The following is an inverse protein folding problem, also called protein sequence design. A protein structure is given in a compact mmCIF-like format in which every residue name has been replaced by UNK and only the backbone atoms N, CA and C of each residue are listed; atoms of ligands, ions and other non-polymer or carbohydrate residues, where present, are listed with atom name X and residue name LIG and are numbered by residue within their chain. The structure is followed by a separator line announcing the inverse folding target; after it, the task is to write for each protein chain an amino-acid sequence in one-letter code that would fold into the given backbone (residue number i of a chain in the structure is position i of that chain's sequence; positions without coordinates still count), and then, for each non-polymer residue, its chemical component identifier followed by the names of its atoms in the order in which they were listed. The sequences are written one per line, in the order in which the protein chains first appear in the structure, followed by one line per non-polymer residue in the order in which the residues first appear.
data_IF_086210794722
#
_entry.id   IF_086210794722
#
_cell.length_a   1.000
_cell.length_b   1.000
_cell.length_c   1.000
_cell.angle_alpha   90.00
_cell.angle_beta   90.00
_cell.angle_gamma   90.00
#
_symmetry.space_group_name_H-M   'P 1'
#
loop_
_entity.id
_entity.type
_entity.pdbx_description
1 polymer ?
#
# COMPACT_ATOMS: atom_id res chain seq x y z
N UNK A 1 84.81 13.19 -0.40
CA UNK A 1 83.45 13.70 -0.98
C UNK A 1 82.73 12.66 -1.06
N UNK A 2 81.93 12.94 -0.25
CA UNK A 2 80.64 11.73 0.19
C UNK A 2 79.14 12.09 -0.73
N UNK A 3 78.35 11.79 -1.47
CA UNK A 3 77.06 12.18 -1.41
C UNK A 3 76.05 11.43 -0.18
N UNK A 4 75.70 12.54 0.34
CA UNK A 4 74.12 11.97 1.56
C UNK A 4 72.72 11.39 0.08
N UNK A 5 72.51 10.34 0.91
CA UNK A 5 71.06 9.90 -0.03
C UNK A 5 69.84 10.34 1.00
N UNK A 6 68.91 11.39 0.36
CA UNK A 6 68.33 11.53 1.16
C UNK A 6 67.17 10.50 0.66
N UNK A 7 66.44 9.75 1.48
CA UNK A 7 65.42 8.88 1.96
C UNK A 7 64.38 9.36 1.72
N UNK A 8 63.36 9.50 0.78
CA UNK A 8 62.06 10.00 0.78
C UNK A 8 61.23 8.90 0.82
N UNK A 9 59.98 8.90 2.18
CA UNK A 9 59.33 8.51 2.96
C UNK A 9 58.28 8.32 2.74
N UNK A 10 57.79 8.10 1.32
CA UNK A 10 55.96 8.28 1.30
C UNK A 10 55.40 7.43 1.61
N UNK A 11 54.44 7.86 2.87
CA UNK A 11 53.68 7.87 3.47
C UNK A 11 52.46 7.23 2.44
N UNK A 12 52.23 6.04 2.44
CA UNK A 12 51.09 5.67 1.64
C UNK A 12 49.60 5.90 2.64
N UNK A 13 48.81 7.12 2.74
CA UNK A 13 47.95 7.31 3.59
C UNK A 13 46.46 6.13 3.13
N UNK A 14 45.94 4.86 3.82
CA UNK A 14 45.26 4.10 2.75
C UNK A 14 44.14 4.69 4.01
N UNK A 15 43.13 5.37 3.12
CA UNK A 15 41.58 5.83 3.54
C UNK A 15 40.88 4.25 3.23
N UNK A 16 40.63 4.34 4.66
CA UNK A 16 39.25 3.06 5.12
C UNK A 16 37.88 4.44 4.49
N UNK A 17 37.73 3.63 3.21
CA UNK A 17 36.45 4.12 3.38
C UNK A 17 35.33 3.24 4.22
N UNK A 18 34.98 4.05 5.01
CA UNK A 18 33.57 3.17 6.47
C UNK A 18 32.76 3.38 5.36
N UNK A 19 32.17 2.02 4.83
CA UNK A 19 31.06 1.83 4.14
C UNK A 19 30.02 2.36 5.48
N UNK A 20 29.18 3.50 5.63
CA UNK A 20 28.10 3.32 6.52
C UNK A 20 26.96 2.49 5.87
N UNK A 21 26.28 1.67 7.11
CA UNK A 21 25.51 1.08 6.39
C UNK A 21 24.31 2.05 6.09
N UNK A 22 23.77 2.05 4.57
CA UNK A 22 22.34 2.86 4.43
C UNK A 22 21.51 2.45 5.46
N UNK A 23 21.37 3.88 6.38
CA UNK A 23 20.53 3.43 7.48
C UNK A 23 18.77 3.45 7.08
N UNK A 24 18.49 2.03 7.16
CA UNK A 24 17.37 1.81 6.70
C UNK A 24 16.47 2.98 7.55
N UNK A 25 15.35 3.75 6.63
CA UNK A 25 14.78 4.76 7.32
C UNK A 25 13.73 4.63 8.48
N UNK A 26 14.26 4.26 9.81
CA UNK A 26 13.69 4.18 11.19
C UNK A 26 12.18 5.10 11.00
N UNK A 27 12.05 5.93 10.52
CA UNK A 27 10.92 7.06 10.61
C UNK A 27 9.93 6.57 9.56
N UNK A 28 10.14 6.07 8.31
CA UNK A 28 9.25 5.24 7.96
C UNK A 28 9.03 4.00 8.11
N UNK A 29 9.83 3.09 8.82
CA UNK A 29 9.06 1.89 9.28
C UNK A 29 8.14 2.43 10.82
N UNK A 30 8.58 3.43 11.50
CA UNK A 30 7.22 3.44 12.55
C UNK A 30 6.45 3.96 11.58
N UNK A 31 6.01 4.85 11.14
CA UNK A 31 5.48 5.43 10.50
C UNK A 31 4.36 4.06 9.58
N UNK A 32 5.14 3.01 9.48
CA UNK A 32 4.04 1.63 8.57
C UNK A 32 4.05 1.14 9.49
N UNK A 33 4.64 1.05 10.83
CA UNK A 33 4.43 -0.10 12.12
C UNK A 33 3.15 0.63 13.01
N UNK A 34 2.44 1.79 12.79
CA UNK A 34 2.13 2.98 13.88
C UNK A 34 0.64 2.72 12.75
N UNK A 35 0.36 2.86 11.24
CA UNK A 35 -0.67 2.78 11.00
C UNK A 35 -1.44 2.02 10.37
N UNK A 36 -0.03 0.81 9.96
CA UNK A 36 -0.72 -0.33 9.49
C UNK A 36 -1.32 -1.18 10.64
N UNK A 37 -1.06 -1.23 12.06
CA UNK A 37 -1.45 -1.18 13.36
C UNK A 37 -2.90 -0.76 14.00
N UNK A 38 -2.61 0.47 13.51
CA UNK A 38 -3.90 1.71 13.75
C UNK A 38 -5.20 0.94 12.67
N UNK A 39 -5.04 0.94 11.50
CA UNK A 39 -5.80 0.32 10.84
C UNK A 39 -6.33 -1.47 11.07
N UNK A 40 -5.50 -2.16 11.87
CA UNK A 40 -5.68 -3.49 12.07
C UNK A 40 -6.78 -3.01 13.47
N UNK A 41 -6.52 -2.79 14.58
CA UNK A 41 -6.89 -2.17 15.44
C UNK A 41 -8.60 -2.20 15.41
N UNK A 42 -8.53 -0.58 13.64
CA UNK A 42 -10.31 -0.60 13.51
C UNK A 42 -11.06 -1.77 13.14
N UNK A 43 -10.04 -2.63 12.37
CA UNK A 43 -10.76 -3.42 11.82
C UNK A 43 -11.27 -4.49 13.23
N UNK A 44 -10.58 -4.90 13.86
CA UNK A 44 -10.69 -6.12 14.82
C UNK A 44 -11.74 -5.17 16.60
N UNK A 45 -12.01 -4.04 15.83
CA UNK A 45 -12.83 -2.94 16.95
C UNK A 45 -14.45 -4.48 16.95
N UNK A 46 -14.82 -4.77 18.25
CA UNK A 46 -16.03 -5.79 17.98
C UNK A 46 -16.96 -3.84 18.44
N UNK A 47 -16.73 -2.96 18.70
CA UNK A 47 -17.72 -1.68 19.32
C UNK A 47 -18.27 -1.55 17.76
N UNK A 48 -17.84 -1.04 16.87
CA UNK A 48 -17.90 -0.49 15.40
C UNK A 48 -18.62 -1.91 14.64
N UNK A 49 -19.70 -1.25 14.11
CA UNK A 49 -20.41 -1.99 13.40
C UNK A 49 -19.66 -2.04 12.17
N UNK A 50 -20.65 -2.44 10.78
CA UNK A 50 -20.06 -2.65 9.57
C UNK A 50 -19.71 -1.24 8.63
N UNK A 51 -20.61 -0.38 8.76
CA UNK A 51 -20.30 1.20 8.06
C UNK A 51 -19.73 1.65 9.14
N UNK A 52 -19.23 2.02 10.40
CA UNK A 52 -18.70 2.66 11.25
C UNK A 52 -17.36 2.33 11.12
N UNK A 53 -16.82 0.39 10.43
CA UNK A 53 -15.57 0.17 10.71
C UNK A 53 -15.07 0.89 9.21
N UNK A 54 -15.87 0.87 8.22
CA UNK A 54 -15.64 1.13 6.83
C UNK A 54 -15.63 2.79 6.65
N UNK A 55 -16.24 3.92 7.77
CA UNK A 55 -16.02 5.06 7.75
C UNK A 55 -14.33 5.36 8.55
N UNK A 56 -14.47 4.84 9.67
CA UNK A 56 -13.34 4.44 10.40
C UNK A 56 -11.72 4.78 9.11
N UNK A 57 -11.95 3.34 8.50
CA UNK A 57 -11.03 2.74 7.59
C UNK A 57 -10.64 3.97 6.78
N UNK A 58 -11.76 4.31 5.84
CA UNK A 58 -11.62 5.24 4.88
C UNK A 58 -11.07 6.64 5.49
N UNK A 59 -11.32 6.90 6.84
CA UNK A 59 -10.76 8.52 7.38
C UNK A 59 -8.94 7.86 7.37
N UNK A 60 -8.80 6.52 8.00
CA UNK A 60 -7.54 6.03 8.06
C UNK A 60 -6.44 6.25 6.45
N UNK A 61 -6.98 5.91 5.71
CA UNK A 61 -6.69 5.68 4.04
C UNK A 61 -6.12 6.85 4.00
N UNK A 62 -7.24 7.61 4.20
CA UNK A 62 -6.84 9.13 3.25
C UNK A 62 -5.63 10.08 4.19
N UNK A 63 -5.29 9.82 5.53
CA UNK A 63 -4.25 10.31 6.10
C UNK A 63 -2.80 9.19 6.00
N UNK A 64 -3.34 8.20 5.56
CA UNK A 64 -1.85 7.21 5.27
C UNK A 64 -1.23 6.81 4.56
N UNK A 65 -2.21 7.37 3.26
CA UNK A 65 -2.01 7.12 1.72
C UNK A 65 -2.09 8.52 0.89
N UNK A 66 -1.53 9.27 0.23
CA UNK A 66 -1.66 10.04 -0.86
C UNK A 66 -2.31 9.44 -2.11
N UNK A 67 -3.69 9.11 -2.02
CA UNK A 67 -4.95 8.40 -2.80
C UNK A 67 -4.36 9.48 -3.85
N UNK A 68 -4.81 10.91 -4.18
CA UNK A 68 -4.57 12.11 -5.36
C UNK A 68 -3.66 11.97 -6.40
N UNK A 69 -2.07 11.51 -5.70
CA UNK A 69 -0.88 11.05 -6.30
C UNK A 69 -1.03 9.80 -6.82
N UNK A 70 -1.72 9.23 -5.91
CA UNK A 70 -1.56 7.65 -6.45
C UNK A 70 -2.67 7.56 -7.94
N UNK A 71 -4.03 7.90 -7.86
CA UNK A 71 -5.15 7.96 -8.59
C UNK A 71 -4.50 8.73 -10.04
N UNK A 72 -3.52 9.67 -9.81
CA UNK A 72 -2.83 10.45 -10.92
C UNK A 72 -1.84 9.68 -11.96
N UNK A 73 -1.15 8.96 -10.83
CA UNK A 73 0.50 7.60 -10.96
C UNK A 73 -0.73 7.08 -12.16
N UNK A 74 -1.73 6.37 -11.75
CA UNK A 74 -2.08 5.17 -12.54
C UNK A 74 -2.74 4.99 -14.00
N UNK A 75 -3.33 6.88 -14.09
CA UNK A 75 -3.68 7.05 -15.31
C UNK A 75 -2.81 7.50 -16.29
N UNK A 76 -1.53 7.60 -15.59
CA UNK A 76 -0.54 8.19 -16.25
C UNK A 76 -0.10 9.76 -16.88
N UNK A 77 -0.10 9.27 -18.31
CA UNK A 77 -0.05 10.34 -19.38
C UNK A 77 -1.46 11.36 -19.35
N UNK A 78 -2.49 10.46 -19.32
CA UNK A 78 -3.67 11.12 -18.65
C UNK A 78 -3.99 11.80 -18.03
N UNK A 79 -3.41 11.70 -16.62
CA UNK A 79 -3.39 12.72 -15.66
C UNK A 79 -3.55 13.91 -16.40
N UNK A 80 -2.96 14.48 -17.39
CA UNK A 80 -2.78 15.80 -17.86
C UNK A 80 -3.59 16.11 -19.22
N UNK A 81 -4.20 14.98 -19.61
CA UNK A 81 -5.23 15.05 -20.58
C UNK A 81 -7.12 15.53 -20.05
N UNK A 82 -6.78 15.23 -19.46
CA UNK A 82 -8.21 15.20 -18.47
C UNK A 82 -8.32 16.69 -18.01
N UNK A 83 -9.33 17.04 -18.10
CA UNK A 83 -9.79 18.39 -17.58
C UNK A 83 -10.17 18.44 -16.03
N UNK A 84 -10.63 18.97 -15.65
CA UNK A 84 -10.41 19.13 -13.98
C UNK A 84 -11.37 18.75 -13.52
N UNK A 85 -12.92 18.63 -14.05
CA UNK A 85 -14.12 18.30 -13.79
C UNK A 85 -14.06 16.33 -14.41
N UNK A 86 -13.24 16.36 -15.41
CA UNK A 86 -13.07 14.48 -15.70
C UNK A 86 -12.21 14.45 -14.43
N UNK A 87 -11.20 15.12 -13.73
CA UNK A 87 -10.45 14.36 -13.17
C UNK A 87 -11.11 14.17 -11.76
N UNK A 88 -11.88 14.90 -11.52
CA UNK A 88 -12.73 15.10 -9.95
C UNK A 88 -13.38 14.07 -10.49
N UNK A 89 -14.14 13.87 -11.36
CA UNK A 89 -15.42 12.24 -11.72
C UNK A 89 -14.45 11.29 -11.49
N UNK A 90 -13.54 11.18 -11.98
CA UNK A 90 -12.37 10.11 -11.71
C UNK A 90 -11.93 9.96 -10.81
N UNK A 91 -11.55 10.66 -10.03
CA UNK A 91 -10.74 10.66 -8.56
C UNK A 91 -11.88 10.11 -7.84
N UNK A 92 -13.07 10.34 -7.82
CA UNK A 92 -14.16 10.19 -6.87
C UNK A 92 -14.67 9.03 -7.10
N UNK A 93 -14.62 8.18 -8.40
CA UNK A 93 -14.48 6.62 -8.83
C UNK A 93 -13.52 5.69 -8.24
N UNK A 94 -12.24 6.36 -8.52
CA UNK A 94 -11.22 5.59 -8.02
C UNK A 94 -10.91 5.57 -6.65
N UNK A 95 -11.23 6.83 -5.83
CA UNK A 95 -11.35 6.47 -3.89
C UNK A 95 -12.36 5.25 -3.73
N UNK A 96 -13.42 5.30 -4.30
CA UNK A 96 -14.72 4.27 -4.01
C UNK A 96 -13.85 2.86 -4.37
N UNK A 97 -13.41 2.20 -5.35
CA UNK A 97 -12.97 1.44 -6.07
C UNK A 97 -11.86 1.21 -5.28
N UNK A 98 -11.17 1.57 -4.74
CA UNK A 98 -9.51 1.72 -3.58
C UNK A 98 -10.09 0.69 -2.52
N UNK A 99 -11.02 2.05 -1.83
CA UNK A 99 -11.58 1.34 -0.92
C UNK A 99 -12.46 -0.25 -0.57
N UNK A 100 -13.22 -0.30 -2.13
CA UNK A 100 -14.10 -1.58 -2.14
C UNK A 100 -12.76 -2.85 -2.05
N UNK A 101 -11.79 -2.07 -2.68
CA UNK A 101 -10.73 -3.45 -2.63
C UNK A 101 -10.26 -4.07 -1.69
N UNK A 102 -9.98 -2.97 -0.86
CA UNK A 102 -9.32 -3.01 0.49
C UNK A 102 -10.31 -3.72 1.57
N UNK A 103 -11.83 -3.48 1.35
CA UNK A 103 -12.93 -4.21 2.46
C UNK A 103 -13.39 -5.65 1.61
N UNK A 104 -12.89 -5.68 0.56
CA UNK A 104 -13.51 -7.17 0.20
C UNK A 104 -12.12 -8.26 0.69
N UNK A 105 -10.66 -7.68 1.28
CA UNK A 105 -9.71 -8.42 1.44
C UNK A 105 -9.76 -8.51 2.83
N UNK A 106 -10.45 -7.38 3.57
CA UNK A 106 -10.38 -6.67 5.12
C UNK A 106 -10.86 -8.04 6.05
N UNK A 107 -11.69 -8.40 5.47
CA UNK A 107 -12.21 -9.86 6.54
C UNK A 107 -11.41 -11.30 6.40
N UNK A 108 -10.76 -11.14 5.59
CA UNK A 108 -8.87 -11.85 5.80
C UNK A 108 -8.48 -11.87 6.99
N UNK A 109 -8.07 -10.77 7.53
CA UNK A 109 -6.91 -9.60 7.99
C UNK A 109 -7.34 -9.98 9.58
N UNK A 110 -8.85 -10.22 9.87
CA UNK A 110 -9.19 -9.97 11.05
C UNK A 110 -8.21 -11.43 12.57
N UNK A 111 -8.11 -10.43 13.68
CA UNK A 111 -7.10 -11.15 14.48
C UNK A 111 -5.73 -11.19 14.07
N UNK A 112 -5.02 -10.73 13.15
CA UNK A 112 -3.80 -10.69 12.61
C UNK A 112 -2.90 -9.53 12.90
N UNK A 113 -1.47 -9.98 13.68
CA UNK A 113 -0.33 -8.72 13.45
C UNK A 113 0.36 -8.58 12.31
N UNK A 114 0.86 -7.48 12.03
CA UNK A 114 1.38 -6.53 11.42
C UNK A 114 3.13 -6.30 11.92
N UNK A 115 3.74 -7.15 11.45
CA UNK A 115 5.54 -7.38 12.14
C UNK A 115 6.28 -6.51 11.21
N UNK A 116 6.85 -5.07 11.14
CA UNK A 116 8.11 -4.74 10.27
C UNK A 116 8.84 -5.58 10.66
N UNK A 117 9.73 -5.97 9.17
CA UNK A 117 11.07 -6.76 9.29
C UNK A 117 12.08 -5.75 9.30
N UNK A 118 11.89 -4.96 7.99
CA UNK A 118 13.14 -3.91 7.85
C UNK A 118 12.49 -3.06 6.65
N UNK A 119 13.45 -2.64 6.46
CA UNK A 119 13.31 -0.92 4.92
C UNK A 119 14.81 -1.09 4.16
N UNK A 120 14.12 -0.89 3.00
CA UNK A 120 15.04 -0.06 2.26
C UNK A 120 15.29 1.16 1.64
N UNK A 121 15.94 2.31 1.69
CA UNK A 121 16.04 3.25 0.96
C UNK A 121 16.01 3.12 -0.47
N UNK A 122 15.81 3.68 -1.16
CA UNK A 122 15.95 3.75 -2.90
C UNK A 122 16.63 5.48 -2.90
N UNK A 123 16.08 6.22 -2.02
CA UNK A 123 16.90 7.38 -1.98
C UNK A 123 16.25 8.49 -0.57
N UNK A 124 16.83 9.83 -0.86
CA UNK A 124 16.72 9.86 0.81
C UNK A 124 14.75 10.46 0.70
N UNK A 125 14.16 10.12 -0.29
CA UNK A 125 13.15 10.14 0.13
C UNK A 125 11.64 9.01 -0.41
N UNK A 126 12.19 7.73 -0.55
CA UNK A 126 11.56 6.90 -1.01
C UNK A 126 12.25 5.45 -0.46
N UNK A 127 11.45 5.08 0.45
CA UNK A 127 11.88 3.75 1.21
C UNK A 127 10.65 2.57 0.90
N UNK A 128 11.22 1.89 0.58
CA UNK A 128 10.13 0.09 1.17
C UNK A 128 10.58 0.05 2.37
N UNK A 129 8.89 -0.20 3.12
CA UNK A 129 9.17 -0.92 4.36
C UNK A 129 9.02 -2.07 3.87
N UNK A 130 9.44 -3.79 4.72
CA UNK A 130 8.75 -4.52 4.58
C UNK A 130 8.27 -5.28 5.51
N UNK A 131 6.97 -5.83 5.80
CA UNK A 131 6.41 -6.20 7.10
C UNK A 131 5.85 -7.77 6.46
N UNK A 132 5.21 -8.61 7.97
CA UNK A 132 4.62 -9.57 7.39
C UNK A 132 3.37 -9.57 8.02
N UNK A 133 2.51 -10.03 7.57
CA UNK A 133 1.26 -10.12 8.29
C UNK A 133 0.72 -11.75 8.56
N UNK A 134 1.08 -11.49 9.89
CA UNK A 134 0.57 -13.01 10.42
C UNK A 134 -0.86 -13.65 10.37
N UNK A 135 -0.88 -14.75 9.97
CA UNK A 135 -1.79 -15.61 9.79
C UNK A 135 -2.20 -16.66 10.28
N UNK A 136 -2.95 -17.45 10.84
CA UNK A 136 -3.18 -18.87 11.19
C UNK A 136 -3.15 -19.62 9.64
N UNK A 137 -3.20 -19.49 8.42
CA UNK A 137 -3.57 -19.95 7.24
C UNK A 137 -1.62 -19.30 6.76
N UNK A 138 -1.04 -18.96 7.60
CA UNK A 138 0.89 -19.05 7.61
C UNK A 138 0.82 -17.37 6.98
N UNK A 139 2.07 -16.74 7.32
CA UNK A 139 2.60 -15.64 7.06
C UNK A 139 2.24 -14.55 5.65
N UNK A 140 1.80 -13.60 4.85
CA UNK A 140 1.69 -13.07 3.98
C UNK A 140 2.84 -11.57 3.99
N UNK A 141 3.91 -11.93 3.13
CA UNK A 141 5.14 -10.76 3.00
C UNK A 141 4.00 -9.71 2.51
N UNK A 142 4.26 -8.72 2.89
CA UNK A 142 3.72 -7.06 2.52
C UNK A 142 4.81 -5.83 2.36
N UNK A 143 4.86 -5.41 1.39
CA UNK A 143 5.90 -4.67 1.15
C UNK A 143 4.91 -3.04 0.84
N UNK A 144 5.68 -1.82 1.72
CA UNK A 144 4.84 -0.47 1.75
C UNK A 144 5.73 0.56 0.74
N UNK A 145 5.79 0.55 -0.57
CA UNK A 145 5.86 2.15 -0.39
C UNK A 145 6.42 3.09 0.26
N UNK A 146 6.80 3.99 0.78
CA UNK A 146 6.95 5.34 1.33
C UNK A 146 7.16 6.64 1.21
N UNK A 147 6.90 7.48 1.32
CA UNK A 147 7.62 8.97 0.51
C UNK A 147 7.58 9.90 0.98
N UNK A 148 8.38 10.49 1.94
CA UNK A 148 8.51 11.52 2.80
C UNK A 148 8.15 12.93 1.84
N UNK A 149 7.51 13.58 2.23
CA UNK A 149 6.78 14.95 1.49
C UNK A 149 8.01 15.87 2.20
N UNK A 150 7.60 17.35 1.61
CA UNK A 150 8.82 18.39 1.76
C UNK A 150 8.71 18.89 3.49
N UNK A 151 7.31 18.57 3.74
CA UNK A 151 7.29 18.85 5.23
C UNK A 151 7.77 17.99 6.21
N UNK A 152 8.65 17.10 5.74
CA UNK A 152 8.41 15.57 6.57
C UNK A 152 7.73 14.64 7.22
N UNK A 153 6.55 14.61 6.23
CA UNK A 153 5.27 13.84 6.53
C UNK A 153 5.47 12.50 6.09
N UNK A 154 5.21 11.53 6.01
CA UNK A 154 5.31 10.16 5.30
C UNK A 154 3.97 9.87 5.03
N UNK A 155 3.92 9.21 3.32
CA UNK A 155 2.73 8.67 2.96
C UNK A 155 3.20 7.65 2.22
N UNK A 156 2.36 6.60 2.28
CA UNK A 156 2.57 5.63 1.38
C UNK A 156 2.07 5.55 -0.03
N UNK A 157 2.31 5.34 -1.08
CA UNK A 157 2.07 5.44 -2.27
C UNK A 157 1.69 4.35 -3.26
N UNK A 158 2.52 3.26 -2.50
CA UNK A 158 2.15 1.65 -3.20
C UNK A 158 2.35 0.55 -1.97
N UNK A 159 1.40 -0.13 -2.50
CA UNK A 159 1.24 -1.33 -1.59
C UNK A 159 1.92 -2.87 -2.67
N UNK A 160 2.81 -3.52 -1.76
CA UNK A 160 3.18 -4.87 -2.91
C UNK A 160 2.56 -5.91 -1.96
N UNK A 161 1.83 -7.18 -2.66
CA UNK A 161 1.54 -8.41 -1.77
C UNK A 161 2.58 -9.25 -2.64
N UNK A 162 3.15 -10.52 -1.98
CA UNK A 162 3.75 -11.65 -2.21
C UNK A 162 2.58 -12.71 -2.55
N UNK A 163 2.10 -13.08 -4.09
CA UNK A 163 1.21 -13.91 -4.44
C UNK A 163 1.89 -15.29 -5.02
N UNK A 164 2.07 -16.24 -4.71
CA UNK A 164 2.17 -17.64 -5.18
C UNK A 164 3.91 -16.92 -6.00
N UNK A 165 4.80 -16.55 -5.06
CA UNK A 165 5.95 -16.46 -5.26
C UNK A 165 5.93 -15.09 -6.27
N UNK A 166 5.58 -14.25 -6.65
CA UNK A 166 5.18 -13.76 -7.16
C UNK A 166 4.38 -12.06 -6.52
N UNK A 167 5.71 -10.89 -6.45
CA UNK A 167 5.76 -9.87 -6.05
C UNK A 167 4.71 -9.07 -7.11
N UNK A 168 3.88 -8.05 -6.40
CA UNK A 168 2.77 -7.50 -6.96
C UNK A 168 2.29 -6.07 -6.69
N UNK A 169 3.00 -5.21 -7.52
CA UNK A 169 2.67 -3.85 -6.86
C UNK A 169 1.41 -3.37 -7.57
N UNK A 170 0.04 -2.98 -6.42
CA UNK A 170 -0.45 -3.09 -6.77
C UNK A 170 -1.33 -1.30 -7.41
N UNK A 171 -0.70 -0.55 -7.19
CA UNK A 171 -0.99 0.88 -8.28
C UNK A 171 -0.16 0.31 -9.79
N UNK A 172 1.04 -0.20 -9.21
CA UNK A 172 1.73 -0.65 -10.85
C UNK A 172 0.90 -1.58 -11.79
N UNK A 173 -0.16 -2.68 -11.34
CA UNK A 173 -0.77 -3.53 -11.86
C UNK A 173 -2.07 -2.22 -12.33
N UNK A 174 -2.80 -1.93 -10.96
CA UNK A 174 -3.90 -0.78 -12.07
C UNK A 174 -3.53 0.48 -12.88
N UNK A 175 -2.68 0.69 -12.89
CA UNK A 175 -1.51 2.05 -13.83
C UNK A 175 -1.69 0.76 -15.23
N UNK A 176 -1.26 -0.61 -15.30
CA UNK A 176 -1.08 -1.39 -16.58
C UNK A 176 -2.63 -1.42 -17.25
N UNK A 177 -3.64 -1.85 -16.14
CA UNK A 177 -5.01 -1.91 -16.57
C UNK A 177 -5.70 -0.22 -17.29
N UNK A 178 -5.90 0.19 -16.73
CA UNK A 178 -6.11 1.59 -16.83
C UNK A 178 -5.36 2.44 -17.73
N UNK A 179 -4.09 2.15 -18.00
CA UNK A 179 -3.92 3.11 -19.41
C UNK A 179 -3.93 2.05 -20.71
N UNK A 180 -4.00 0.90 -20.23
CA UNK A 180 -4.17 0.02 -21.60
C UNK A 180 -6.18 -0.21 -21.74
N UNK A 181 -6.90 0.53 -21.18
CA UNK A 181 -8.42 0.58 -21.65
C UNK A 181 -8.55 2.25 -21.73
N UNK A 182 -7.89 3.33 -21.19
CA UNK A 182 -7.64 4.78 -21.84
C UNK A 182 -6.85 4.53 -23.52
N UNK A 183 -6.25 4.23 -24.04
CA UNK A 183 -5.48 3.56 -24.86
C UNK A 183 -6.56 3.36 -25.51
N UNK A 184 -7.24 1.99 -25.58
CA UNK A 184 -8.27 1.64 -26.50
C UNK A 184 -9.56 2.23 -26.29
N UNK A 185 -9.92 3.24 -25.72
CA UNK A 185 -10.98 3.87 -25.20
C UNK A 185 -10.73 5.58 -26.03
N UNK A 186 -9.00 6.02 -27.11
CA UNK A 186 -9.20 7.26 -27.04
C UNK A 186 -8.65 8.06 -26.13
N UNK A 187 -8.82 7.84 -24.68
CA UNK A 187 -8.46 8.86 -23.79
C UNK A 187 -9.69 8.95 -22.96
N UNK A 188 -10.92 8.34 -23.07
CA UNK A 188 -11.84 8.06 -22.88
C UNK A 188 -12.26 8.43 -20.94
N UNK A 189 -12.30 9.57 -20.18
CA UNK A 189 -12.70 9.47 -19.11
C UNK A 189 -14.23 8.65 -18.45
N UNK A 190 -14.61 9.06 -19.13
CA UNK A 190 -16.18 8.82 -19.30
C UNK A 190 -16.16 7.05 -19.23
N UNK A 191 -15.75 6.52 -20.43
CA UNK A 191 -15.02 4.86 -20.42
C UNK A 191 -14.47 4.16 -18.99
N UNK A 192 -13.54 5.01 -18.63
CA UNK A 192 -12.54 4.25 -17.77
C UNK A 192 -13.22 4.42 -16.22
N UNK A 193 -14.00 5.56 -16.02
CA UNK A 193 -15.69 5.77 -14.87
C UNK A 193 -16.24 4.77 -14.74
N UNK A 194 -16.51 4.49 -16.03
CA UNK A 194 -17.82 3.40 -16.00
C UNK A 194 -17.13 2.05 -15.79
N UNK A 195 -15.86 1.60 -16.28
CA UNK A 195 -15.21 0.39 -16.05
C UNK A 195 -14.97 0.63 -14.61
N UNK A 196 -14.23 1.95 -13.96
CA UNK A 196 -13.93 1.59 -12.55
C UNK A 196 -15.36 1.23 -11.79
N UNK A 197 -16.37 1.78 -12.00
CA UNK A 197 -17.31 1.46 -11.45
C UNK A 197 -18.00 -0.06 -10.90
N UNK A 198 -17.69 -0.55 -12.30
CA UNK A 198 -18.57 -2.04 -12.15
C UNK A 198 -17.51 -2.97 -11.74
N UNK A 199 -16.14 -2.27 -11.51
CA UNK A 199 -14.99 -3.38 -10.94
C UNK A 199 -15.77 -2.93 -9.65
N UNK A 200 -16.05 -1.89 -9.25
CA UNK A 200 -16.25 -1.64 -7.71
C UNK A 200 -17.25 -2.35 -7.03
N UNK A 201 -18.58 -2.42 -8.45
CA UNK A 201 -20.18 -3.38 -7.54
C UNK A 201 -19.89 -4.46 -7.84
N UNK A 202 -18.86 -4.92 -7.91
CA UNK A 202 -18.30 -6.61 -8.68
C UNK A 202 -17.62 -6.87 -6.99
N UNK A 203 -17.23 -6.09 -6.62
CA UNK A 203 -16.06 -5.98 -5.15
C UNK A 203 -17.01 -6.12 -3.91
N UNK A 204 -17.88 -5.00 -3.78
CA UNK A 204 -19.11 -4.89 -3.05
C UNK A 204 -20.08 -6.06 -2.99
N UNK A 205 -20.50 -6.77 -3.90
CA UNK A 205 -21.41 -7.55 -4.47
C UNK A 205 -20.84 -8.59 -3.67
N UNK A 206 -19.29 -9.25 -4.33
CA UNK A 206 -18.28 -10.26 -3.60
C UNK A 206 -18.05 -10.37 -1.83
N UNK A 207 -17.61 -8.80 -1.53
CA UNK A 207 -17.91 -8.56 -0.21
C UNK A 207 -19.31 -9.02 0.74
N UNK A 208 -20.49 -8.68 0.35
CA UNK A 208 -21.60 -9.12 0.68
C UNK A 208 -21.98 -10.48 0.63
N UNK A 209 -21.65 -11.27 -0.49
CA UNK A 209 -22.01 -12.84 -0.52
C UNK A 209 -20.56 -13.33 0.58
N UNK A 210 -20.14 -12.69 0.86
CA UNK A 210 -18.87 -13.82 2.01
C UNK A 210 -19.58 -13.16 3.48
N UNK A 211 -19.98 -12.28 3.50
CA UNK A 211 -20.91 -11.79 5.11
C UNK A 211 -21.86 -12.57 4.85
N UNK A 212 -22.76 -12.96 4.27
CA UNK A 212 -23.75 -13.27 4.23
C UNK A 212 -23.41 -14.96 4.69
N UNK A 213 -22.66 -15.84 4.58
CA UNK A 213 -22.24 -16.91 4.27
C UNK A 213 -21.84 -17.18 5.46
N UNK A 214 -20.51 -16.05 6.21
CA UNK A 214 -20.19 -16.22 7.24
C UNK A 214 -21.16 -16.04 8.29
N UNK A 215 -22.44 -15.24 8.30
CA UNK A 215 -23.70 -14.97 9.23
C UNK A 215 -24.26 -16.68 9.22
N UNK A 216 -24.58 -16.90 7.78
CA UNK A 216 -25.25 -18.55 8.13
C UNK A 216 -24.63 -19.36 8.74
N UNK A 217 -23.31 -19.67 8.69
CA UNK A 217 -22.37 -20.44 9.52
C UNK A 217 -22.16 -20.13 11.05
N UNK A 218 -22.32 -19.04 11.55
CA UNK A 218 -22.61 -18.89 12.19
C UNK A 218 -24.20 -19.11 13.25
N UNK A 219 -25.06 -18.79 12.53
CA UNK A 219 -26.29 -19.28 13.16
C UNK A 219 -26.35 -19.78 13.34
N UNK A 220 -25.96 -21.88 12.23
CA UNK A 220 -26.30 -22.50 11.96
C UNK A 220 -25.68 -23.50 13.24
N UNK A 221 -24.53 -22.96 13.85
CA UNK A 221 -23.65 -23.30 15.21
C UNK A 221 -24.35 -23.26 16.34
N UNK A 222 -25.32 -21.84 16.68
CA UNK A 222 -25.86 -21.87 17.92
C UNK A 222 -26.83 -22.74 18.03
N UNK A 223 -27.76 -23.75 16.98
CA UNK A 223 -28.99 -23.98 17.18
C UNK A 223 -28.40 -25.23 16.96
N UNK A 224 -27.38 -25.92 17.04
CA UNK A 224 -26.97 -27.27 17.50
C UNK A 224 -26.29 -27.76 18.86
N UNK A 225 -25.99 -26.73 19.73
CA UNK A 225 -25.70 -26.20 20.99
C UNK A 225 -27.08 -26.63 22.38
N UNK A 226 -28.27 -26.63 21.86
CA UNK A 226 -29.82 -26.81 22.73
C UNK A 226 -30.41 -27.91 22.96
N UNK A 227 -29.66 -28.79 22.26
CA UNK A 227 -30.44 -30.58 22.27
C UNK A 227 -29.61 -31.43 22.98
#
# INVERSE_FOLDING_TARGET
MTPLFKSLTVAASLALSVSLPAFADQASEDYVRENANHALSMLNDPELDSLERREAFQGLMNQFTDLERVSRFVIGRYARVFNDQEFDAYYDAYARYALATYEAELDKYRGEEIVVTGSTDRNDRDSIVETVVRRPTGDLPVRWRVLSTDDGEYQVVDVALELDGNLLWLAIEQRAQFMALLDRSNGSSAELIRTINEMTARLEARALTQRTDAGEVTGASSVQAGR
#
